data_IF_703440405938
#
_entry.id   IF_703440405938
#
_cell.length_a   1.000
_cell.length_b   1.000
_cell.length_c   1.000
_cell.angle_alpha   90.00
_cell.angle_beta   90.00
_cell.angle_gamma   90.00
#
_symmetry.space_group_name_H-M   'P 1'
#
loop_
_entity.id
_entity.type
_entity.pdbx_description
1 polymer ?
#
# COMPACT_ATOMS: atom_id res chain seq x y z
N UNK A 1 57.13 0.95 13.28
CA UNK A 1 55.10 1.22 12.94
C UNK A 1 54.97 2.37 12.20
N UNK A 2 54.69 1.62 11.18
CA UNK A 2 53.87 2.55 10.00
C UNK A 2 51.92 1.96 10.36
N UNK A 3 51.57 3.52 10.62
CA UNK A 3 50.34 3.53 10.79
C UNK A 3 49.90 3.34 9.38
N UNK A 4 49.19 2.88 8.84
CA UNK A 4 49.16 3.62 7.19
C UNK A 4 48.08 4.12 7.52
N UNK A 5 47.76 5.20 6.48
CA UNK A 5 46.84 6.36 6.49
C UNK A 5 45.88 6.22 6.67
N UNK A 6 45.00 6.72 7.58
CA UNK A 6 43.52 6.43 7.78
C UNK A 6 42.73 6.98 6.64
N UNK A 7 42.32 6.00 5.69
CA UNK A 7 41.34 6.53 4.61
C UNK A 7 39.94 7.16 5.30
N UNK A 8 40.39 8.49 5.72
CA UNK A 8 38.88 9.33 5.91
C UNK A 8 37.82 9.19 4.90
N UNK A 9 36.69 7.93 4.66
CA UNK A 9 35.46 8.66 4.38
C UNK A 9 34.73 10.07 4.82
N UNK A 10 33.67 10.72 3.67
CA UNK A 10 33.56 11.78 4.29
C UNK A 10 32.23 11.36 4.58
N UNK A 11 31.71 10.54 4.04
CA UNK A 11 30.20 9.56 4.62
C UNK A 11 30.08 8.08 5.10
N UNK A 12 30.21 7.86 6.52
CA UNK A 12 29.36 6.70 7.11
C UNK A 12 27.83 6.41 6.98
N UNK A 13 27.75 5.39 6.59
CA UNK A 13 26.62 4.60 6.85
C UNK A 13 26.00 3.42 7.70
N UNK A 14 25.06 3.92 8.62
CA UNK A 14 25.27 2.58 9.29
C UNK A 14 23.69 1.90 9.33
N UNK A 15 23.65 0.64 8.71
CA UNK A 15 22.73 -0.44 8.44
C UNK A 15 23.05 -1.02 7.15
N UNK A 16 23.08 -2.31 6.81
CA UNK A 16 23.19 -3.17 5.64
C UNK A 16 21.73 -3.09 5.15
N UNK A 17 20.51 -2.67 5.06
CA UNK A 17 19.21 -2.68 4.71
C UNK A 17 18.75 -2.27 3.87
N UNK A 18 18.01 -1.71 3.01
CA UNK A 18 17.57 -1.92 1.69
C UNK A 18 17.96 0.14 1.82
N UNK A 19 16.97 0.19 3.03
CA UNK A 19 17.70 1.99 2.99
C UNK A 19 19.24 2.87 2.99
N UNK A 20 20.33 1.50 3.23
CA UNK A 20 21.71 1.68 3.58
C UNK A 20 22.62 1.74 2.22
N UNK A 21 21.79 0.36 1.89
CA UNK A 21 22.18 -0.34 0.21
C UNK A 21 21.94 0.88 -0.47
N UNK A 22 20.58 1.64 -0.41
CA UNK A 22 20.35 2.43 -1.62
C UNK A 22 20.96 3.78 -1.17
N UNK A 23 21.08 4.09 -0.11
CA UNK A 23 22.11 5.41 -0.55
C UNK A 23 23.19 5.18 -0.48
N UNK A 24 23.78 3.95 -0.41
CA UNK A 24 25.11 3.50 -0.72
C UNK A 24 25.31 3.53 -1.95
N UNK A 25 24.56 3.02 -3.13
CA UNK A 25 24.40 3.34 -4.28
C UNK A 25 24.11 4.72 -4.94
N UNK A 26 23.36 5.31 -4.51
CA UNK A 26 23.43 6.93 -4.94
C UNK A 26 24.49 7.75 -4.49
N UNK A 27 24.98 7.17 -3.92
CA UNK A 27 26.54 8.18 -3.50
C UNK A 27 27.96 7.50 -4.24
N UNK A 28 27.38 5.91 -4.50
CA UNK A 28 28.61 5.80 -5.45
C UNK A 28 28.01 6.13 -7.10
N UNK A 29 27.16 6.29 -7.32
CA UNK A 29 27.01 6.94 -8.58
C UNK A 29 27.35 8.30 -8.75
N UNK A 30 27.49 9.25 -7.67
CA UNK A 30 27.56 10.55 -7.18
C UNK A 30 29.17 10.57 -7.15
N UNK A 31 29.92 9.68 -7.23
CA UNK A 31 31.58 9.76 -7.13
C UNK A 31 31.91 9.97 -5.48
N UNK A 32 30.98 9.77 -4.71
CA UNK A 32 31.40 10.18 -3.54
C UNK A 32 31.53 9.07 -2.29
N UNK A 33 32.23 9.33 -1.82
CA UNK A 33 33.24 8.26 -1.44
C UNK A 33 32.45 7.89 -0.02
N UNK A 34 32.71 6.53 0.65
CA UNK A 34 31.91 6.05 1.80
C UNK A 34 32.04 5.08 2.62
N UNK A 35 31.64 4.73 3.45
CA UNK A 35 31.76 4.02 4.57
C UNK A 35 30.79 3.12 4.76
N UNK A 36 30.36 1.91 4.25
CA UNK A 36 28.89 1.00 5.21
C UNK A 36 28.99 0.08 5.94
N UNK A 37 28.47 -0.04 7.27
CA UNK A 37 29.13 -0.24 8.36
C UNK A 37 27.50 -1.22 8.64
N UNK A 38 27.70 -2.81 8.87
CA UNK A 38 26.49 -3.79 8.46
C UNK A 38 26.74 -4.88 9.94
N UNK A 39 25.65 -4.56 10.95
CA UNK A 39 26.51 -5.86 12.34
C UNK A 39 26.40 -6.95 11.97
N UNK A 40 25.15 -7.23 11.14
CA UNK A 40 24.98 -9.43 10.64
C UNK A 40 26.13 -9.58 9.79
N UNK A 41 25.74 -10.69 9.73
CA UNK A 41 26.87 -11.41 8.68
C UNK A 41 26.30 -11.53 7.30
N UNK A 42 25.42 -10.69 7.13
CA UNK A 42 24.67 -10.55 6.20
C UNK A 42 23.78 -8.88 5.09
N UNK A 43 24.33 -8.58 3.92
CA UNK A 43 23.43 -7.56 3.81
C UNK A 43 21.81 -8.18 3.55
N UNK A 44 21.45 -7.01 3.05
CA UNK A 44 19.61 -7.31 3.08
C UNK A 44 18.83 -6.49 4.39
N UNK A 45 19.32 -6.69 5.22
CA UNK A 45 18.22 -6.42 6.35
C UNK A 45 17.00 -7.39 6.47
N UNK A 46 16.14 -6.81 6.71
CA UNK A 46 14.63 -7.24 6.93
C UNK A 46 14.49 -8.25 5.82
N UNK A 47 14.92 -7.80 4.64
CA UNK A 47 14.67 -8.89 3.28
C UNK A 47 15.55 -9.71 2.89
N UNK A 48 15.10 -10.78 2.94
CA UNK A 48 15.53 -12.59 3.16
C UNK A 48 15.20 -13.41 2.35
N UNK A 49 15.41 -13.92 1.42
CA UNK A 49 14.90 -15.39 0.76
C UNK A 49 15.61 -16.53 1.16
N UNK A 50 15.12 -17.38 1.18
CA UNK A 50 15.94 -18.89 1.73
C UNK A 50 14.63 -19.66 0.60
N UNK A 51 15.79 -20.81 0.10
CA UNK A 51 15.62 -21.88 -0.95
C UNK A 51 15.41 -23.00 0.33
N UNK A 52 13.90 -23.59 0.15
CA UNK A 52 13.69 -24.55 1.16
C UNK A 52 13.56 -25.58 0.02
N UNK A 53 13.69 -27.13 0.50
CA UNK A 53 13.43 -28.49 -0.03
C UNK A 53 12.04 -28.39 -0.07
N UNK A 54 11.16 -28.75 -0.94
CA UNK A 54 9.99 -28.69 -1.02
C UNK A 54 9.61 -30.71 -0.72
N UNK A 55 8.26 -30.65 -1.00
CA UNK A 55 7.68 -31.87 -1.37
C UNK A 55 7.73 -32.74 -2.78
N UNK A 56 8.74 -31.77 -3.20
CA UNK A 56 8.89 -32.49 -4.71
C UNK A 56 10.21 -32.45 -5.03
N UNK A 57 10.87 -32.53 -6.31
CA UNK A 57 11.64 -32.16 -7.22
C UNK A 57 12.43 -30.52 -7.07
N UNK A 58 10.86 -29.80 -7.10
CA UNK A 58 11.87 -28.09 -7.43
C UNK A 58 11.46 -27.11 -5.73
N UNK A 59 12.69 -26.49 -5.05
CA UNK A 59 12.85 -26.09 -3.96
C UNK A 59 11.90 -24.97 -3.76
N UNK A 60 11.26 -24.53 -3.01
CA UNK A 60 10.50 -23.26 -2.85
C UNK A 60 11.45 -22.10 -2.54
N UNK A 61 10.99 -20.87 -2.63
CA UNK A 61 11.47 -19.57 -2.59
C UNK A 61 10.56 -19.37 -1.24
N UNK A 62 11.24 -19.04 -0.13
CA UNK A 62 10.31 -18.19 0.83
C UNK A 62 11.14 -17.11 1.36
N UNK A 63 9.89 -16.11 1.52
CA UNK A 63 10.53 -14.79 1.74
C UNK A 63 10.18 -14.77 3.36
N UNK A 64 11.38 -14.50 4.01
CA UNK A 64 11.53 -14.39 5.91
C UNK A 64 10.97 -13.08 6.27
N UNK A 65 10.57 -11.93 5.19
CA UNK A 65 10.37 -10.39 5.40
C UNK A 65 9.45 -10.30 4.64
N UNK A 66 9.76 -9.15 3.96
CA UNK A 66 8.63 -8.59 2.81
C UNK A 66 8.82 -9.63 1.75
N UNK A 67 7.58 -9.94 1.06
CA UNK A 67 7.18 -10.59 -0.02
C UNK A 67 6.89 -10.09 -0.83
N UNK A 68 6.72 -8.79 -0.98
CA UNK A 68 6.10 -7.69 -2.39
C UNK A 68 6.72 -6.08 -2.06
N UNK A 69 6.19 -5.51 -2.87
CA UNK A 69 5.77 -4.01 -2.84
C UNK A 69 5.08 -3.33 -3.92
N UNK A 70 4.31 -2.35 -3.24
CA UNK A 70 3.69 -1.70 -3.84
C UNK A 70 4.09 -0.93 -5.10
N UNK A 71 3.54 -1.52 -6.48
CA UNK A 71 4.07 -0.43 -7.92
C UNK A 71 3.88 1.31 -7.55
N UNK A 72 2.32 1.58 -7.01
CA UNK A 72 2.21 3.07 -6.89
C UNK A 72 3.11 4.09 -6.67
N UNK A 73 4.47 3.29 -5.54
CA UNK A 73 5.87 4.14 -5.17
C UNK A 73 6.45 3.78 -6.13
N UNK A 74 6.95 4.68 -6.98
CA UNK A 74 7.64 4.35 -8.07
C UNK A 74 9.27 3.85 -8.22
N UNK A 75 9.64 4.36 -7.11
CA UNK A 75 11.04 4.60 -6.12
C UNK A 75 11.77 3.07 -6.57
N UNK A 76 10.87 1.98 -5.59
CA UNK A 76 11.53 0.60 -5.85
C UNK A 76 11.48 -0.21 -7.22
N UNK A 77 10.48 0.03 -7.97
CA UNK A 77 10.56 -0.47 -9.25
C UNK A 77 11.77 0.38 -10.15
N UNK A 78 11.35 1.61 -9.81
CA UNK A 78 12.57 2.58 -10.64
C UNK A 78 14.49 2.02 -10.18
N UNK A 79 14.55 1.66 -8.71
CA UNK A 79 15.58 1.38 -8.94
C UNK A 79 15.74 -0.55 -9.09
N UNK A 80 15.00 -0.68 -9.34
CA UNK A 80 14.74 -2.22 -9.73
C UNK A 80 15.67 -2.25 -11.43
N UNK A 81 15.13 -1.47 -11.87
CA UNK A 81 15.37 -1.23 -13.62
C UNK A 81 16.85 -0.38 -13.79
N UNK A 82 16.96 0.10 -12.76
CA UNK A 82 17.92 1.20 -12.53
C UNK A 82 19.62 0.00 -12.50
N UNK A 83 19.01 -0.97 -11.42
CA UNK A 83 20.26 -2.14 -11.42
C UNK A 83 20.04 -3.33 -12.32
N UNK A 84 19.15 -3.29 -13.20
CA UNK A 84 19.30 -4.23 -14.49
C UNK A 84 18.10 -5.09 -14.26
N UNK A 85 17.57 -5.03 -12.92
CA UNK A 85 16.44 -6.44 -12.78
C UNK A 85 14.68 -5.95 -12.91
N UNK A 86 14.56 -5.12 -14.16
CA UNK A 86 13.99 -4.51 -14.51
C UNK A 86 13.00 -6.13 -15.15
N UNK A 87 13.81 -6.90 -15.42
CA UNK A 87 12.81 -8.07 -16.25
C UNK A 87 12.98 -9.36 -15.38
N UNK A 88 13.05 -8.70 -14.26
CA UNK A 88 12.58 -9.84 -13.01
C UNK A 88 11.43 -9.77 -12.28
N UNK A 89 11.14 -8.68 -12.14
CA UNK A 89 9.50 -8.18 -11.59
C UNK A 89 8.68 -8.62 -12.09
N UNK A 90 7.97 -9.27 -11.51
CA UNK A 90 7.26 -10.72 -11.07
C UNK A 90 5.58 -9.90 -10.83
N UNK A 91 4.68 -9.62 -11.08
CA UNK A 91 3.19 -9.40 -10.97
C UNK A 91 2.41 -10.30 -9.88
N UNK A 92 1.70 -9.89 -9.41
CA UNK A 92 0.71 -10.48 -8.72
C UNK A 92 -0.09 -11.50 -9.38
N UNK A 93 -0.18 -12.72 -9.26
CA UNK A 93 -1.17 -13.49 -10.17
C UNK A 93 -2.84 -13.05 -9.84
N UNK A 94 -3.42 -12.74 -11.46
CA UNK A 94 -4.52 -11.77 -11.46
C UNK A 94 -5.94 -13.08 -11.13
N UNK A 95 -5.46 -14.37 -11.72
CA UNK A 95 -7.11 -15.40 -12.09
C UNK A 95 -7.54 -15.40 -10.55
N UNK A 96 -6.32 -15.12 -9.39
CA UNK A 96 -6.72 -15.83 -7.65
C UNK A 96 -6.67 -14.44 -6.89
N UNK A 97 -6.92 -13.23 -7.75
CA UNK A 97 -7.00 -11.87 -6.71
C UNK A 97 -8.50 -11.93 -5.92
N UNK A 98 -8.40 -12.77 -4.09
CA UNK A 98 -9.42 -12.17 -3.70
C UNK A 98 -8.62 -12.35 -2.06
N UNK A 99 -9.21 -11.18 -1.42
CA UNK A 99 -8.64 -11.34 0.05
C UNK A 99 -10.07 -11.40 0.89
N UNK A 100 -9.37 -12.50 1.75
CA UNK A 100 -10.40 -13.12 2.81
C UNK A 100 -10.32 -12.14 4.77
N UNK A 101 -11.61 -12.57 5.03
CA UNK A 101 -11.22 -11.93 6.26
C UNK A 101 -11.90 -12.46 7.43
N UNK A 102 -11.29 -12.97 8.26
CA UNK A 102 -11.68 -14.32 8.95
C UNK A 102 -12.79 -13.45 10.17
N UNK A 103 -14.46 -14.30 9.62
CA UNK A 103 -15.65 -13.57 10.53
C UNK A 103 -15.95 -14.61 11.04
N UNK A 104 -16.21 -14.87 12.18
CA UNK A 104 -16.82 -16.39 13.18
C UNK A 104 -16.35 -17.17 12.96
N UNK A 105 -14.86 -17.04 12.71
CA UNK A 105 -14.13 -18.38 12.41
C UNK A 105 -14.41 -18.56 11.09
N UNK A 106 -14.82 -18.25 10.46
CA UNK A 106 -14.82 -18.80 8.38
C UNK A 106 -14.32 -17.36 7.98
N UNK A 107 -13.39 -17.71 6.78
CA UNK A 107 -13.07 -16.68 5.79
C UNK A 107 -13.85 -16.02 5.16
N UNK A 108 -14.33 -14.85 4.96
CA UNK A 108 -15.52 -13.92 4.25
C UNK A 108 -14.51 -13.39 3.60
N UNK A 109 -15.48 -13.39 2.29
CA UNK A 109 -14.35 -12.77 0.76
C UNK A 109 -14.61 -11.05 1.24
N UNK A 110 -13.42 -9.95 1.15
CA UNK A 110 -13.43 -8.71 1.24
C UNK A 110 -14.51 -8.05 -0.04
N UNK A 111 -15.33 -7.35 0.23
CA UNK A 111 -15.80 -7.14 -1.06
C UNK A 111 -15.01 -6.04 -1.77
N UNK A 112 -15.05 -6.59 -3.18
CA UNK A 112 -14.60 -6.35 -4.43
C UNK A 112 -14.51 -4.68 -4.03
N UNK A 113 -13.19 -4.42 -5.04
CA UNK A 113 -12.96 -2.65 -4.16
C UNK A 113 -13.08 -1.79 -3.23
N UNK A 114 -13.15 -2.17 -2.08
CA UNK A 114 -11.87 -2.00 -0.63
C UNK A 114 -11.01 -1.40 -0.81
N UNK A 115 -10.62 -0.87 -1.59
CA UNK A 115 -8.97 -0.02 -1.90
C UNK A 115 -8.81 0.87 -0.78
N UNK A 116 -8.03 0.45 0.18
CA UNK A 116 -8.47 1.23 1.80
C UNK A 116 -9.46 1.51 2.32
N UNK A 117 -10.42 0.48 2.45
CA UNK A 117 -11.21 0.79 3.86
C UNK A 117 -12.52 1.23 2.98
N UNK A 118 -12.21 1.95 1.76
CA UNK A 118 -13.61 2.50 1.15
C UNK A 118 -14.11 1.96 0.18
N UNK A 119 -15.30 1.22 -0.47
CA UNK A 119 -15.81 0.75 -1.25
C UNK A 119 -15.50 1.66 -2.95
N UNK A 120 -15.21 1.12 -3.93
CA UNK A 120 -15.29 1.79 -5.19
C UNK A 120 -16.34 0.87 -5.49
N UNK A 121 -16.96 -0.19 -5.26
CA UNK A 121 -17.99 -0.64 -6.37
C UNK A 121 -19.44 -0.67 -5.39
N UNK A 122 -20.21 0.19 -5.05
CA UNK A 122 -21.33 -0.36 -4.38
C UNK A 122 -21.74 -1.75 -4.19
N UNK A 123 -22.38 -1.97 -5.38
CA UNK A 123 -22.90 -3.50 -5.50
C UNK A 123 -22.72 -4.49 -4.97
N UNK A 124 -20.96 -5.27 -5.12
CA UNK A 124 -20.75 -5.81 -4.43
C UNK A 124 -20.36 -5.73 -2.96
N UNK A 125 -20.10 -4.76 -2.11
CA UNK A 125 -20.38 -4.57 -0.96
C UNK A 125 -21.89 -4.26 -0.51
N UNK A 126 -23.13 -3.81 -1.07
CA UNK A 126 -24.14 -3.92 -0.32
C UNK A 126 -24.71 -5.99 -0.04
N UNK A 127 -24.05 -6.36 -1.16
CA UNK A 127 -24.17 -7.90 -1.31
C UNK A 127 -22.88 -8.95 -0.37
N UNK A 128 -22.16 -8.41 0.30
CA UNK A 128 -21.56 -9.19 1.20
C UNK A 128 -21.79 -9.44 2.10
N UNK A 129 -21.83 -10.35 3.04
CA UNK A 129 -22.30 -10.75 4.30
C UNK A 129 -21.11 -10.46 5.46
N UNK A 130 -20.21 -9.60 5.23
CA UNK A 130 -19.53 -9.17 5.39
C UNK A 130 -19.70 -7.79 7.07
N UNK A 131 -20.30 -7.06 6.05
CA UNK A 131 -21.18 -6.29 6.91
C UNK A 131 -22.62 -6.39 7.08
N UNK A 132 -22.82 -6.06 8.27
CA UNK A 132 -24.39 -6.51 8.96
C UNK A 132 -25.48 -5.66 7.81
N UNK A 133 -27.27 -5.46 7.86
CA UNK A 133 -27.72 -4.33 7.44
C UNK A 133 -27.34 -3.20 8.07
N UNK A 134 -27.34 -3.24 9.31
CA UNK A 134 -27.29 -1.97 10.28
C UNK A 134 -25.81 -1.40 10.29
N UNK A 135 -24.91 -2.02 10.26
CA UNK A 135 -23.68 -1.46 9.87
C UNK A 135 -23.24 -0.92 8.03
N UNK A 136 -24.16 -1.25 7.43
CA UNK A 136 -24.13 -0.49 5.64
C UNK A 136 -24.84 0.91 6.11
N UNK A 137 -26.04 0.58 6.75
CA UNK A 137 -26.52 1.84 7.37
C UNK A 137 -25.99 2.94 7.87
N UNK A 138 -25.51 2.33 9.18
CA UNK A 138 -24.38 2.80 9.41
C UNK A 138 -23.31 3.27 9.07
N UNK A 139 -22.42 3.13 7.55
CA UNK A 139 -21.46 3.70 6.54
C UNK A 139 -22.23 4.74 5.56
N UNK A 140 -23.81 4.45 5.72
CA UNK A 140 -24.35 5.09 4.80
C UNK A 140 -24.20 6.98 5.40
N UNK A 141 -24.19 6.79 6.81
CA UNK A 141 -24.50 7.29 7.71
C UNK A 141 -23.56 9.06 7.47
N UNK A 142 -22.35 8.29 6.64
CA UNK A 142 -20.69 9.06 6.45
C UNK A 142 -21.62 10.32 5.51
N UNK A 143 -22.47 10.79 4.81
CA UNK A 143 -23.03 11.47 3.96
C UNK A 143 -23.27 12.54 4.83
N UNK A 144 -24.15 12.62 5.71
CA UNK A 144 -24.57 13.32 7.25
C UNK A 144 -23.60 13.40 8.32
N UNK A 145 -22.62 13.06 8.50
CA UNK A 145 -21.66 13.22 9.66
C UNK A 145 -20.72 14.48 8.64
N UNK A 146 -20.91 15.54 9.56
CA UNK A 146 -20.24 16.82 9.43
C UNK A 146 -18.36 16.55 9.40
N UNK A 147 -17.61 17.41 8.52
CA UNK A 147 -16.51 17.16 8.86
C UNK A 147 -15.71 17.53 9.69
N UNK A 148 -14.72 17.05 10.30
CA UNK A 148 -14.21 17.95 11.39
C UNK A 148 -13.67 19.25 10.35
N UNK A 149 -13.53 20.19 11.86
CA UNK A 149 -12.79 21.82 11.08
C UNK A 149 -11.40 21.84 11.67
N UNK A 150 -10.92 21.40 12.61
CA UNK A 150 -9.61 21.43 13.29
C UNK A 150 -8.52 20.76 12.42
N UNK A 151 -7.45 20.90 12.67
CA UNK A 151 -5.99 20.54 11.62
C UNK A 151 -5.44 19.41 12.89
N UNK A 152 -6.22 19.23 14.07
CA UNK A 152 -5.43 17.86 15.10
C UNK A 152 -5.49 16.04 14.58
N UNK A 153 -4.68 15.84 15.03
CA UNK A 153 -4.60 14.62 14.15
C UNK A 153 -5.63 13.68 15.13
N UNK A 154 -5.75 12.94 14.53
CA UNK A 154 -6.82 11.35 14.80
C UNK A 154 -6.34 10.06 14.70
N UNK A 155 -6.54 9.02 15.94
CA UNK A 155 -6.15 8.00 15.32
C UNK A 155 -7.04 7.17 14.14
N UNK A 156 -6.45 6.45 13.20
CA UNK A 156 -7.28 5.81 12.76
C UNK A 156 -8.71 4.97 13.17
N UNK A 157 -8.26 4.73 13.66
CA UNK A 157 -9.68 3.77 14.49
C UNK A 157 -10.72 4.62 14.48
N UNK A 158 -10.67 6.18 15.53
CA UNK A 158 -11.36 6.97 15.96
C UNK A 158 -11.75 7.84 14.37
N UNK A 159 -11.21 8.06 13.40
CA UNK A 159 -11.28 8.28 12.10
C UNK A 159 -12.89 7.63 11.40
N UNK A 160 -12.48 5.83 12.03
CA UNK A 160 -13.40 4.68 11.28
C UNK A 160 -14.46 4.61 11.93
N UNK A 161 -14.78 4.99 13.18
CA UNK A 161 -15.34 4.44 13.99
C UNK A 161 -16.27 5.84 13.85
N UNK A 162 -15.92 7.27 13.74
CA UNK A 162 -16.44 8.45 13.41
C UNK A 162 -17.68 8.53 12.60
N UNK A 163 -16.72 7.98 10.87
CA UNK A 163 -17.10 8.25 9.74
C UNK A 163 -18.26 6.86 9.45
N UNK A 164 -17.30 6.04 9.74
CA UNK A 164 -17.83 4.40 9.06
C UNK A 164 -18.57 3.46 10.11
N UNK A 165 -17.97 3.41 11.62
CA UNK A 165 -18.67 3.01 12.42
C UNK A 165 -17.80 1.80 13.03
N UNK A 166 -17.92 0.94 14.29
CA UNK A 166 -17.55 0.05 14.70
C UNK A 166 -17.60 -0.84 13.85
N UNK A 167 -18.53 -1.56 12.90
CA UNK A 167 -18.20 -2.73 12.58
C UNK A 167 -17.53 -2.35 10.89
N UNK A 168 -17.55 -1.70 10.75
CA UNK A 168 -16.23 -1.36 9.29
C UNK A 168 -14.85 -1.36 9.93
N UNK A 169 -14.72 -0.54 10.86
CA UNK A 169 -13.38 -0.56 11.77
C UNK A 169 -12.70 -2.11 11.80
N UNK A 170 -13.43 -3.10 13.01
CA UNK A 170 -13.04 -4.27 13.45
C UNK A 170 -13.14 -5.44 12.20
N UNK A 171 -14.11 -5.21 11.05
CA UNK A 171 -14.20 -6.62 9.94
C UNK A 171 -13.47 -5.68 8.79
N UNK A 172 -12.78 -4.80 8.83
CA UNK A 172 -12.16 -4.22 7.30
C UNK A 172 -10.92 -3.23 8.02
N UNK A 173 -11.22 -2.10 8.24
CA UNK A 173 -9.53 -1.34 9.10
C UNK A 173 -9.15 -1.96 9.70
N UNK A 174 -9.58 -2.94 10.52
CA UNK A 174 -8.38 -3.44 11.71
C UNK A 174 -7.69 -4.31 10.89
N UNK A 175 -8.02 -5.55 10.20
CA UNK A 175 -7.97 -6.56 9.70
C UNK A 175 -6.39 -6.19 8.46
N UNK A 176 -7.16 -5.03 7.58
CA UNK A 176 -6.20 -4.51 6.73
C UNK A 176 -5.23 -3.94 7.24
N UNK A 177 -5.09 -3.21 8.23
CA UNK A 177 -3.89 -2.47 9.20
C UNK A 177 -2.96 -3.25 9.67
N UNK A 178 -3.77 -4.51 10.52
CA UNK A 178 -2.69 -5.56 11.25
C UNK A 178 -1.98 -6.42 9.93
N UNK A 179 -2.29 -6.76 8.61
CA UNK A 179 -1.78 -7.62 7.36
C UNK A 179 -0.93 -6.45 7.19
N UNK A 180 -0.64 -4.79 6.85
CA UNK A 180 -0.11 -4.27 6.33
C UNK A 180 1.41 -3.30 7.31
N UNK A 181 0.66 -3.06 8.42
CA UNK A 181 1.86 -2.41 9.39
C UNK A 181 1.54 -3.25 10.27
N UNK A 182 1.15 -4.19 10.46
CA UNK A 182 1.12 -5.18 12.26
C UNK A 182 0.93 -4.08 13.29
N UNK A 183 0.09 -3.27 13.36
CA UNK A 183 0.03 -2.10 14.12
C UNK A 183 -1.23 -1.87 14.79
N UNK A 184 -1.87 -1.63 15.53
CA UNK A 184 -3.29 -1.23 16.05
C UNK A 184 -3.41 -0.38 15.32
N UNK A 185 -5.05 -0.03 15.02
CA UNK A 185 -5.63 1.16 14.85
C UNK A 185 -6.08 2.05 15.02
N UNK A 186 -5.61 1.95 16.31
CA UNK A 186 -5.62 2.73 17.71
C UNK A 186 -4.09 3.55 18.34
N UNK A 187 -3.33 3.30 17.76
CA UNK A 187 -2.08 3.96 17.69
C UNK A 187 -1.34 4.58 16.29
N UNK A 188 -2.36 4.05 14.86
CA UNK A 188 -1.86 4.91 14.00
C UNK A 188 -2.39 6.33 13.93
N UNK A 189 -1.54 7.23 13.48
CA UNK A 189 -2.05 8.69 12.86
C UNK A 189 -2.57 8.54 11.67
N UNK A 190 -3.53 9.51 11.31
CA UNK A 190 -4.34 9.26 10.07
C UNK A 190 -3.57 10.23 9.20
N UNK A 191 -2.52 11.07 10.13
CA UNK A 191 -1.93 12.30 9.13
C UNK A 191 -0.75 11.23 8.35
N UNK A 192 -0.42 10.75 9.46
CA UNK A 192 0.81 10.08 8.88
C UNK A 192 0.77 8.54 8.13
N UNK A 193 -0.53 7.94 8.02
CA UNK A 193 -0.37 6.78 7.53
C UNK A 193 -1.70 6.79 6.17
N UNK A 194 -2.75 7.75 6.26
CA UNK A 194 -3.40 7.34 5.48
C UNK A 194 -3.80 9.20 5.21
N UNK A 195 -2.94 9.62 4.79
CA UNK A 195 -3.56 11.28 4.66
C UNK A 195 -4.47 11.67 3.60
N UNK A 196 -4.77 10.77 2.85
CA UNK A 196 -6.19 10.59 1.24
C UNK A 196 -7.28 10.83 2.01
N UNK A 197 -7.74 10.07 3.37
CA UNK A 197 -9.09 10.21 4.08
C UNK A 197 -9.11 11.58 4.88
N UNK A 198 -8.10 12.11 5.19
CA UNK A 198 -8.23 13.22 5.64
C UNK A 198 -8.38 14.18 3.99
N UNK A 199 -7.84 14.17 3.59
CA UNK A 199 -7.60 14.83 2.19
C UNK A 199 -9.30 15.11 1.54
N UNK A 200 -9.88 13.76 1.81
CA UNK A 200 -11.16 13.44 1.02
C UNK A 200 -12.27 13.88 1.49
N UNK A 201 -11.66 13.85 3.67
CA UNK A 201 -13.25 14.20 4.28
C UNK A 201 -12.97 15.76 4.34
N UNK A 202 -11.91 16.55 4.16
CA UNK A 202 -11.72 18.15 3.85
C UNK A 202 -12.75 18.71 2.73
N UNK A 203 -11.98 18.14 1.36
CA UNK A 203 -12.54 18.29 0.12
C UNK A 203 -13.91 18.21 -0.14
N UNK A 204 -14.48 17.12 0.47
CA UNK A 204 -16.04 16.44 -0.20
C UNK A 204 -16.99 16.52 1.09
N UNK A 205 -16.58 16.72 2.33
CA UNK A 205 -16.87 16.55 3.34
C UNK A 205 -17.50 15.22 4.20
N UNK A 206 -16.93 14.35 2.82
CA UNK A 206 -17.81 12.70 3.71
C UNK A 206 -17.05 11.90 2.67
N UNK A 207 -16.58 11.13 2.92
CA UNK A 207 -15.72 9.89 2.09
C UNK A 207 -16.35 9.09 0.81
N UNK A 208 -17.72 8.94 1.20
CA UNK A 208 -18.38 8.17 0.19
C UNK A 208 -18.62 9.24 -0.87
N UNK A 209 -19.06 10.67 -0.65
CA UNK A 209 -18.99 11.65 -1.72
C UNK A 209 -17.48 11.65 -2.65
N UNK A 210 -16.36 12.10 -1.81
CA UNK A 210 -14.74 11.79 -2.32
C UNK A 210 -14.44 10.36 -3.45
N UNK A 211 -15.24 9.18 -2.79
CA UNK A 211 -15.04 8.40 -4.02
C UNK A 211 -16.04 7.93 -5.07
N UNK A 212 -17.32 8.35 -4.90
CA UNK A 212 -18.27 9.22 -6.00
C UNK A 212 -17.29 9.64 -7.27
N UNK A 213 -17.31 10.99 -6.64
CA UNK A 213 -16.12 12.19 -7.67
C UNK A 213 -15.21 11.02 -7.94
N UNK A 214 -13.90 10.63 -7.04
CA UNK A 214 -13.18 10.12 -7.62
C UNK A 214 -13.37 9.08 -9.27
N UNK A 215 -14.57 8.04 -9.02
CA UNK A 215 -14.70 7.14 -10.12
C UNK A 215 -15.86 8.19 -10.90
N UNK A 216 -16.09 8.89 -10.91
CA UNK A 216 -16.68 10.03 -11.92
C UNK A 216 -16.00 10.54 -12.85
N UNK A 217 -14.14 11.02 -11.97
CA UNK A 217 -13.28 11.41 -12.56
C UNK A 217 -12.24 10.63 -13.32
N UNK A 218 -12.29 9.08 -12.79
CA UNK A 218 -12.19 8.04 -13.67
C UNK A 218 -12.19 7.58 -14.74
N UNK A 219 -14.02 7.70 -15.02
CA UNK A 219 -14.63 7.30 -16.13
C UNK A 219 -14.90 8.30 -17.16
N UNK A 220 -14.54 10.01 -17.00
CA UNK A 220 -14.18 10.90 -17.79
C UNK A 220 -12.78 10.51 -18.90
N UNK A 221 -11.95 10.69 -17.24
CA UNK A 221 -10.61 10.09 -18.18
C UNK A 221 -10.54 8.84 -18.78
N UNK A 222 -11.01 8.19 -18.97
CA UNK A 222 -10.95 6.61 -19.54
C UNK A 222 -12.08 6.89 -20.65
N UNK A 223 -13.40 7.54 -20.59
CA UNK A 223 -13.85 8.30 -21.89
C UNK A 223 -13.17 9.14 -22.48
N UNK A 224 -12.33 9.81 -22.15
CA UNK A 224 -11.63 11.03 -23.19
C UNK A 224 -10.68 10.11 -23.55
N UNK A 225 -9.83 9.45 -23.45
CA UNK A 225 -8.86 8.36 -23.82
C UNK A 225 -9.30 7.38 -25.33
N UNK A 226 -10.69 7.33 -25.24
CA UNK A 226 -11.37 6.50 -26.60
C UNK A 226 -12.00 7.82 -27.10
N UNK A 227 -11.63 8.23 -28.20
CA UNK A 227 -12.74 9.27 -29.08
C UNK A 227 -13.83 8.20 -29.63
N UNK A 228 -14.43 8.62 -29.99
CA UNK A 228 -15.70 8.08 -30.27
C UNK A 228 -15.15 7.15 -31.97
N UNK A 229 -15.87 5.84 -32.13
CA UNK A 229 -15.62 5.49 -33.51
C UNK A 229 -16.44 5.84 -34.44
N UNK A 230 -16.25 6.76 -35.28
CA UNK A 230 -16.72 8.02 -35.96
C UNK A 230 -16.49 8.92 -37.20
N UNK A 231 -14.76 9.00 -37.36
CA UNK A 231 -14.32 9.99 -38.25
C UNK A 231 -14.41 8.50 -39.63
N UNK A 232 -14.72 8.59 -40.89
CA UNK A 232 -14.79 7.97 -41.65
C UNK A 232 -13.39 8.48 -42.44
N UNK A 233 -12.32 7.53 -42.84
CA UNK A 233 -11.41 8.00 -43.60
C UNK A 233 -11.16 8.89 -44.74
N UNK A 234 -11.12 10.12 -45.04
CA UNK A 234 -11.12 10.59 -46.79
C UNK A 234 -9.93 9.48 -47.20
N UNK A 235 -10.89 9.47 -48.43
CA UNK A 235 -9.56 8.93 -49.12
C UNK A 235 -8.70 9.91 -49.81
N UNK A 236 -7.59 9.43 -50.31
CA UNK A 236 -6.78 9.70 -50.84
C UNK A 236 -5.63 9.37 -51.42
#
# INVERSE_FOLDING_TARGET
MNSSPKTLHPVAIIGGGIAGLSTAWYLQKAGVDYVLLEQGGRWGGKITTERVNGYGDAPFLVEGGPDSFITQKPWGAALARELGLGGDLIGTNQELKQTYVLNKGKPVPLPDGVLMIVPTKFKPFVFSPLISPWGKLRMGMDLFIPRRQDDSDETLAEFVRRRLGDEALDKIAEPLMSGIYNAEADKQSVLATFPRFREMEEKYGSLTKGMLAAQAARKNANGAANPAPGSKPLSA
#
